data_IF_407152942285
#
_entry.id   IF_407152942285
#
_cell.length_a   1.000
_cell.length_b   1.000
_cell.length_c   1.000
_cell.angle_alpha   90.00
_cell.angle_beta   90.00
_cell.angle_gamma   90.00
#
_symmetry.space_group_name_H-M   'P 1'
#
loop_
_entity.id
_entity.type
_entity.pdbx_description
1 polymer ?
#
# COMPACT_ATOMS: atom_id res chain seq x y z
N UNK A 1 -29.84 -59.72 21.52
CA UNK A 1 -29.58 -59.91 20.11
C UNK A 1 -28.72 -59.03 19.67
N UNK A 2 -27.27 -58.52 19.73
CA UNK A 2 -26.92 -57.42 19.22
C UNK A 2 -26.25 -58.25 17.79
N UNK A 3 -25.72 -57.42 16.71
CA UNK A 3 -25.61 -56.20 16.68
C UNK A 3 -25.44 -56.15 15.00
N UNK A 4 -24.31 -55.39 14.49
CA UNK A 4 -23.70 -55.45 12.87
C UNK A 4 -24.90 -54.14 11.59
N UNK A 5 -23.59 -53.38 11.39
CA UNK A 5 -22.30 -53.48 10.62
C UNK A 5 -22.24 -52.05 9.78
N UNK A 6 -21.13 -51.22 10.47
CA UNK A 6 -19.93 -50.75 10.00
C UNK A 6 -19.84 -49.92 8.71
N UNK A 7 -18.73 -48.78 9.06
CA UNK A 7 -17.57 -48.59 8.06
C UNK A 7 -16.39 -47.38 8.53
N UNK A 8 -15.45 -47.78 8.98
CA UNK A 8 -14.25 -48.22 8.98
C UNK A 8 -13.06 -47.59 9.89
N UNK A 9 -12.34 -48.39 10.95
CA UNK A 9 -11.06 -48.60 10.82
C UNK A 9 -10.06 -47.65 10.32
N UNK A 10 -8.74 -47.12 10.65
CA UNK A 10 -8.06 -48.01 11.68
C UNK A 10 -6.86 -46.75 12.16
N UNK A 11 -6.77 -47.54 13.20
CA UNK A 11 -6.07 -46.97 14.47
C UNK A 11 -4.35 -48.08 13.70
N UNK A 12 -3.52 -47.53 13.27
CA UNK A 12 -1.42 -47.72 13.78
C UNK A 12 -0.90 -46.84 13.10
N UNK A 13 -0.01 -46.34 14.29
CA UNK A 13 1.18 -46.76 14.42
C UNK A 13 2.19 -45.32 13.78
N UNK A 14 3.39 -45.19 14.04
CA UNK A 14 4.59 -44.27 14.05
C UNK A 14 4.20 -42.95 13.12
N UNK A 15 4.97 -41.59 13.98
CA UNK A 15 6.51 -41.89 14.24
C UNK A 15 7.13 -41.14 15.15
N UNK A 16 7.77 -41.57 15.86
CA UNK A 16 9.32 -41.05 16.77
C UNK A 16 10.08 -41.14 15.67
N UNK A 17 10.04 -39.90 14.91
CA UNK A 17 11.15 -39.46 13.53
C UNK A 17 11.26 -38.33 13.79
N UNK A 18 12.98 -37.98 13.96
CA UNK A 18 13.60 -37.37 14.22
C UNK A 18 13.23 -35.90 13.14
N UNK A 19 13.22 -34.35 14.16
CA UNK A 19 13.17 -33.52 13.87
C UNK A 19 14.91 -33.08 12.88
N UNK A 20 14.74 -33.48 11.58
CA UNK A 20 15.98 -32.94 11.04
C UNK A 20 15.75 -32.13 10.19
N UNK A 21 15.86 -30.80 11.47
CA UNK A 21 16.02 -29.09 10.67
C UNK A 21 17.20 -28.49 11.82
N UNK A 22 17.65 -29.09 12.51
CA UNK A 22 18.99 -28.20 12.96
C UNK A 22 20.49 -29.09 13.30
N UNK A 23 21.10 -29.17 12.35
CA UNK A 23 22.42 -29.76 12.64
C UNK A 23 23.24 -29.15 13.83
N UNK A 24 23.18 -29.65 14.69
CA UNK A 24 23.64 -29.67 16.08
C UNK A 24 24.49 -31.15 16.78
N UNK A 25 25.71 -31.18 17.34
CA UNK A 25 25.99 -32.56 17.29
C UNK A 25 25.18 -32.83 18.97
N UNK A 26 25.02 -34.15 19.30
CA UNK A 26 24.68 -34.37 20.34
C UNK A 26 25.07 -34.08 21.61
N UNK A 27 24.95 -33.20 22.80
CA UNK A 27 26.07 -33.07 24.02
C UNK A 27 24.88 -33.88 24.68
N UNK A 28 25.81 -34.65 25.43
CA UNK A 28 25.72 -35.29 27.37
C UNK A 28 24.46 -34.75 27.99
N UNK A 29 24.05 -35.72 28.50
CA UNK A 29 22.75 -35.96 30.11
C UNK A 29 23.41 -35.20 30.89
N UNK A 30 22.98 -34.09 31.29
CA UNK A 30 23.35 -33.54 32.97
C UNK A 30 22.04 -34.09 33.42
N UNK A 31 22.15 -34.75 34.57
CA UNK A 31 20.85 -35.09 35.56
C UNK A 31 20.90 -34.04 36.63
N UNK A 32 19.77 -33.67 36.66
CA UNK A 32 19.27 -33.08 37.97
C UNK A 32 19.16 -31.38 37.91
N UNK A 33 18.21 -31.07 37.07
CA UNK A 33 17.29 -29.61 37.58
C UNK A 33 15.78 -29.36 36.72
N UNK A 34 15.33 -28.97 37.80
CA UNK A 34 13.77 -28.91 36.93
C UNK A 34 13.59 -28.14 35.62
N UNK A 35 13.00 -28.93 34.81
CA UNK A 35 12.38 -28.57 33.38
C UNK A 35 11.44 -27.44 33.80
N UNK A 36 11.15 -27.56 34.75
CA UNK A 36 9.47 -26.95 34.67
C UNK A 36 9.87 -25.12 34.08
N UNK A 37 10.72 -24.57 34.28
CA UNK A 37 11.44 -22.85 34.34
C UNK A 37 11.27 -22.56 32.61
N UNK A 38 11.73 -23.55 31.67
CA UNK A 38 11.97 -23.17 30.75
C UNK A 38 11.01 -22.54 30.00
N UNK A 39 9.71 -23.09 29.80
CA UNK A 39 8.92 -22.90 28.64
C UNK A 39 7.70 -22.00 29.35
N UNK A 40 8.47 -20.54 30.33
CA UNK A 40 7.69 -19.63 30.83
C UNK A 40 8.06 -18.46 29.67
N UNK A 41 9.27 -18.60 29.32
CA UNK A 41 9.67 -17.01 28.95
C UNK A 41 9.54 -17.37 27.06
N UNK A 42 8.45 -18.01 26.57
CA UNK A 42 8.61 -18.07 25.27
C UNK A 42 6.72 -17.53 24.81
N UNK A 43 5.98 -16.74 25.81
CA UNK A 43 4.53 -16.64 25.68
C UNK A 43 4.86 -14.87 25.12
N UNK A 44 4.32 -15.19 24.22
CA UNK A 44 3.87 -13.06 23.29
C UNK A 44 3.00 -12.89 24.48
N UNK A 45 3.16 -11.80 24.87
CA UNK A 45 2.55 -11.04 25.60
C UNK A 45 0.70 -10.75 24.89
N UNK A 46 -0.32 -11.63 25.36
CA UNK A 46 -1.42 -11.35 24.80
C UNK A 46 -2.21 -10.50 26.76
N UNK A 47 -3.12 -10.35 26.40
CA UNK A 47 -3.87 -8.80 27.16
C UNK A 47 -4.37 -9.21 28.37
N UNK A 48 -3.87 -10.61 28.78
CA UNK A 48 -4.14 -11.46 29.79
C UNK A 48 -2.66 -11.33 30.86
N UNK A 49 -1.41 -10.62 30.31
CA UNK A 49 -0.21 -10.81 30.64
C UNK A 49 -0.04 -9.75 31.86
N UNK A 50 -0.53 -8.85 31.58
CA UNK A 50 -0.66 -7.46 32.89
C UNK A 50 -0.94 -7.51 34.13
N UNK A 51 -2.17 -8.53 33.66
CA UNK A 51 -3.12 -9.13 35.12
C UNK A 51 -2.03 -10.24 35.92
N UNK A 52 -1.62 -11.44 35.04
CA UNK A 52 -0.73 -12.04 35.77
C UNK A 52 0.55 -11.49 36.45
N UNK A 53 1.42 -10.44 35.68
CA UNK A 53 2.31 -9.52 36.67
C UNK A 53 1.57 -9.13 37.82
N UNK A 54 0.47 -8.39 37.58
CA UNK A 54 0.17 -7.66 38.82
C UNK A 54 -0.21 -8.42 40.10
N UNK A 55 -0.84 -9.90 39.60
CA UNK A 55 -1.10 -10.62 40.63
C UNK A 55 0.28 -11.34 41.40
N UNK A 56 1.04 -11.16 40.81
CA UNK A 56 2.68 -11.73 41.28
C UNK A 56 3.29 -10.65 41.94
N UNK A 57 2.72 -9.54 41.63
CA UNK A 57 3.67 -8.55 42.45
C UNK A 57 3.13 -8.24 44.28
N UNK A 58 3.74 -8.57 44.94
CA UNK A 58 3.43 -8.19 46.34
C UNK A 58 2.88 -6.60 46.19
N UNK A 59 1.27 -6.14 47.25
CA UNK A 59 0.85 -5.61 47.03
C UNK A 59 1.18 -3.95 47.56
N UNK A 60 2.57 -4.53 47.96
CA UNK A 60 3.36 -2.71 47.78
C UNK A 60 3.91 -2.06 46.64
N UNK A 61 4.03 -3.23 45.72
CA UNK A 61 4.86 -2.73 44.40
C UNK A 61 3.81 -2.00 43.14
N UNK A 62 2.44 -2.14 43.15
CA UNK A 62 1.45 -1.60 42.21
C UNK A 62 2.22 -0.52 41.58
N UNK A 63 2.39 0.68 42.72
CA UNK A 63 2.45 1.75 41.94
C UNK A 63 4.08 2.11 41.31
N UNK A 64 5.14 0.84 41.98
CA UNK A 64 6.27 1.18 40.83
C UNK A 64 6.07 0.41 39.45
N UNK A 65 5.52 -0.43 39.37
CA UNK A 65 4.78 -1.23 38.38
C UNK A 65 4.25 -0.19 37.38
N UNK A 66 3.29 0.44 37.94
CA UNK A 66 2.24 1.69 36.94
C UNK A 66 3.25 2.57 36.91
N UNK A 67 4.04 3.34 37.64
CA UNK A 67 5.10 3.87 36.72
C UNK A 67 6.02 3.79 36.01
N UNK A 68 6.41 2.53 35.89
CA UNK A 68 7.51 1.57 34.69
C UNK A 68 6.98 1.99 33.86
N UNK A 69 5.48 1.17 33.56
CA UNK A 69 4.80 1.18 32.36
C UNK A 69 4.68 2.22 31.52
N UNK A 70 4.40 3.54 32.20
CA UNK A 70 3.74 4.80 31.52
C UNK A 70 5.17 5.58 31.67
N UNK A 71 6.60 5.32 32.32
CA UNK A 71 7.99 5.43 31.78
C UNK A 71 8.05 5.11 30.20
N UNK A 72 8.02 4.02 30.41
CA UNK A 72 8.48 2.91 29.30
C UNK A 72 7.30 3.41 27.87
N UNK A 73 6.18 3.75 28.02
CA UNK A 73 5.52 4.44 26.69
C UNK A 73 5.70 5.72 26.53
N UNK A 74 6.15 6.39 27.74
CA UNK A 74 6.72 7.91 27.55
C UNK A 74 8.02 7.91 26.29
N UNK A 75 8.62 7.10 26.98
CA UNK A 75 10.40 6.70 26.62
C UNK A 75 9.95 6.59 24.63
N UNK A 76 9.26 5.29 25.08
CA UNK A 76 8.71 4.96 23.21
C UNK A 76 8.31 5.94 22.35
N UNK A 77 7.27 6.87 22.83
CA UNK A 77 6.32 8.07 22.42
C UNK A 77 7.92 8.92 21.54
N UNK A 78 8.55 9.26 22.75
CA UNK A 78 9.85 10.28 22.48
C UNK A 78 10.88 9.88 22.18
N UNK A 79 11.16 8.68 21.51
CA UNK A 79 11.63 8.05 20.92
C UNK A 79 11.80 8.27 19.44
N UNK A 80 10.32 7.43 18.97
CA UNK A 80 9.42 7.83 17.80
C UNK A 80 9.27 9.33 17.43
N UNK A 81 8.88 10.04 18.29
CA UNK A 81 8.87 11.56 17.82
C UNK A 81 10.38 12.29 17.26
N UNK A 82 11.28 11.38 18.44
CA UNK A 82 12.69 11.95 18.38
C UNK A 82 12.90 11.28 16.33
N UNK A 83 12.90 9.91 15.86
CA UNK A 83 13.07 9.59 15.08
C UNK A 83 12.33 10.71 14.00
N UNK A 84 10.54 10.46 13.77
CA UNK A 84 10.46 11.07 12.83
C UNK A 84 10.61 12.83 12.65
N UNK A 85 10.97 13.44 13.87
CA UNK A 85 11.55 14.62 13.80
C UNK A 85 12.93 15.30 13.29
N UNK A 86 13.76 13.88 12.99
CA UNK A 86 14.80 14.20 12.56
C UNK A 86 14.66 13.50 10.85
N UNK A 87 13.84 12.55 10.49
CA UNK A 87 13.45 12.50 9.22
C UNK A 87 13.14 14.01 8.92
N UNK A 88 11.99 14.24 9.77
CA UNK A 88 11.62 15.65 8.85
C UNK A 88 12.71 16.98 9.07
N UNK A 89 13.33 16.89 9.73
CA UNK A 89 14.66 17.82 10.04
C UNK A 89 15.67 17.29 8.56
N UNK A 90 16.34 16.46 8.65
CA UNK A 90 16.98 15.93 7.49
C UNK A 90 16.22 16.71 5.83
N UNK A 91 14.75 17.01 5.63
CA UNK A 91 14.57 17.25 4.37
C UNK A 91 14.55 18.95 4.54
N UNK A 92 14.78 19.45 5.26
CA UNK A 92 14.45 20.96 5.83
C UNK A 92 16.21 21.83 5.41
N UNK A 93 17.03 20.88 4.51
CA UNK A 93 18.49 21.46 4.89
C UNK A 93 19.53 21.01 3.78
N UNK A 94 18.93 21.36 2.73
CA UNK A 94 19.46 21.45 0.90
C UNK A 94 18.80 21.79 0.24
N UNK A 95 19.16 23.46 0.11
CA UNK A 95 19.11 24.24 -1.70
C UNK A 95 20.25 24.14 -2.42
N UNK A 96 20.20 22.99 -3.40
CA UNK A 96 20.94 22.94 -4.68
C UNK A 96 20.96 23.77 -5.66
N UNK A 97 21.12 24.59 -6.44
CA UNK A 97 20.71 25.06 -7.91
C UNK A 97 20.94 24.25 -8.65
N UNK A 98 19.99 24.45 -9.74
CA UNK A 98 19.35 24.44 -11.18
C UNK A 98 19.94 22.59 -11.66
N UNK A 99 18.82 22.86 -12.25
CA UNK A 99 17.90 21.78 -13.32
C UNK A 99 17.12 20.22 -12.92
N UNK A 100 16.50 20.09 -13.75
CA UNK A 100 14.87 18.95 -13.95
C UNK A 100 14.10 18.91 -12.96
N UNK A 101 13.39 19.13 -13.37
CA UNK A 101 11.80 19.74 -12.90
C UNK A 101 11.07 17.98 -11.82
N UNK A 102 11.01 18.68 -10.46
CA UNK A 102 11.18 18.14 -9.02
C UNK A 102 9.33 17.49 -9.37
N UNK A 103 8.99 16.04 -8.48
CA UNK A 103 7.79 15.72 -8.14
C UNK A 103 7.71 16.87 -6.96
N UNK A 104 6.19 17.44 -7.97
CA UNK A 104 5.40 18.48 -7.17
C UNK A 104 5.21 19.81 -8.14
N UNK A 105 5.68 19.75 -9.39
CA UNK A 105 5.76 21.01 -10.36
C UNK A 105 3.65 21.19 -10.47
N UNK A 106 3.53 21.93 -10.76
CA UNK A 106 2.45 22.44 -11.34
C UNK A 106 1.79 21.94 -12.85
N UNK A 107 2.80 21.21 -13.47
CA UNK A 107 2.77 20.80 -14.64
C UNK A 107 2.82 19.42 -14.38
N UNK A 108 2.66 18.29 -13.57
CA UNK A 108 2.01 16.69 -13.51
C UNK A 108 0.98 16.81 -14.49
N UNK A 109 0.06 17.22 -13.90
CA UNK A 109 -1.36 17.38 -14.83
C UNK A 109 -1.90 18.63 -15.64
N UNK A 110 -1.46 18.67 -17.02
CA UNK A 110 -1.23 19.64 -17.69
C UNK A 110 -2.78 19.96 -18.65
N UNK A 111 -3.34 21.23 -18.64
CA UNK A 111 -5.15 21.10 -19.52
C UNK A 111 -5.14 20.67 -20.91
N UNK A 112 -4.08 19.94 -21.78
CA UNK A 112 -4.13 19.01 -23.01
C UNK A 112 -4.28 17.82 -22.92
N UNK A 113 -4.04 17.45 -20.96
CA UNK A 113 -3.91 16.17 -21.13
C UNK A 113 -5.57 15.36 -19.97
N UNK A 114 -6.72 16.78 -20.34
CA UNK A 114 -8.04 16.60 -19.59
C UNK A 114 -8.88 16.14 -20.64
N UNK A 115 -9.58 14.89 -21.08
CA UNK A 115 -10.75 15.17 -21.57
C UNK A 115 -12.07 14.64 -20.73
N UNK A 116 -12.72 15.46 -21.02
CA UNK A 116 -14.08 15.49 -19.86
C UNK A 116 -14.80 14.80 -20.74
N UNK A 117 -15.16 14.06 -21.31
CA UNK A 117 -15.86 13.52 -21.76
C UNK A 117 -15.06 12.50 -23.09
N UNK A 118 -14.77 11.04 -22.29
CA UNK A 118 -14.01 10.03 -22.63
C UNK A 118 -14.86 9.19 -23.95
N UNK A 119 -14.82 8.40 -25.07
CA UNK A 119 -15.42 8.18 -25.81
C UNK A 119 -15.31 6.27 -25.65
N UNK A 120 -14.74 5.93 -25.01
CA UNK A 120 -14.36 4.77 -24.67
C UNK A 120 -15.36 3.78 -24.03
N UNK A 121 -15.87 2.24 -24.90
CA UNK A 121 -16.38 2.05 -24.30
C UNK A 121 -16.71 0.58 -23.25
N UNK A 122 -14.85 0.36 -23.42
CA UNK A 122 -14.15 -0.74 -22.71
C UNK A 122 -13.17 -0.44 -22.07
N UNK A 123 -12.21 -1.09 -21.00
CA UNK A 123 -11.14 -0.59 -20.27
C UNK A 123 -10.26 -0.58 -21.34
N UNK A 124 -10.05 -1.40 -22.50
CA UNK A 124 -8.73 -1.43 -23.52
C UNK A 124 -8.75 0.01 -23.93
N UNK A 125 -10.10 0.69 -24.51
CA UNK A 125 -10.22 1.44 -24.96
C UNK A 125 -9.84 2.67 -24.18
N UNK A 126 -10.39 2.95 -23.09
CA UNK A 126 -9.73 4.03 -21.96
C UNK A 126 -8.23 3.94 -21.41
N UNK A 127 -7.66 2.78 -21.38
CA UNK A 127 -6.39 2.60 -21.18
C UNK A 127 -5.41 3.65 -22.57
N UNK A 128 -6.00 3.46 -23.70
CA UNK A 128 -5.65 4.07 -24.67
C UNK A 128 -5.84 5.33 -24.58
N UNK A 129 -7.10 5.67 -24.73
CA UNK A 129 -7.16 7.35 -24.61
C UNK A 129 -6.17 8.08 -23.37
N UNK A 130 -6.15 7.43 -22.35
CA UNK A 130 -5.34 7.69 -21.07
C UNK A 130 -4.32 7.80 -21.78
N UNK A 131 -3.23 6.80 -22.47
CA UNK A 131 -2.22 6.77 -22.71
C UNK A 131 -1.66 7.50 -24.14
N UNK A 132 -2.84 7.82 -24.88
CA UNK A 132 -2.54 8.31 -25.90
C UNK A 132 -1.85 10.11 -25.48
N UNK A 133 -3.51 10.60 -24.51
CA UNK A 133 -2.69 11.98 -23.76
C UNK A 133 -1.73 12.51 -23.33
N UNK A 134 -0.60 11.03 -22.43
CA UNK A 134 0.42 11.31 -22.40
C UNK A 134 1.70 11.47 -23.58
N UNK A 135 1.42 10.58 -24.31
CA UNK A 135 2.14 10.94 -25.66
C UNK A 135 1.78 11.56 -26.29
N UNK A 136 1.18 12.40 -26.95
CA UNK A 136 0.51 13.79 -27.67
C UNK A 136 1.10 15.04 -26.94
N UNK A 137 1.06 14.95 -25.09
CA UNK A 137 2.27 16.17 -25.13
C UNK A 137 3.49 15.74 -24.46
N UNK A 138 4.11 14.35 -25.05
CA UNK A 138 5.44 14.09 -25.15
C UNK A 138 6.18 13.64 -23.62
N UNK A 139 4.98 13.34 -22.58
CA UNK A 139 5.06 12.84 -21.39
C UNK A 139 6.18 11.52 -21.62
N UNK A 140 5.73 10.62 -22.31
CA UNK A 140 6.07 9.28 -23.25
C UNK A 140 6.47 9.19 -24.60
N UNK A 141 6.88 7.67 -24.51
CA UNK A 141 7.07 7.10 -26.16
C UNK A 141 5.50 6.28 -26.01
N UNK A 142 5.20 6.04 -27.51
CA UNK A 142 4.05 5.36 -28.43
C UNK A 142 3.85 4.00 -27.37
N UNK A 143 5.48 3.27 -27.18
CA UNK A 143 5.67 1.89 -26.86
C UNK A 143 4.65 1.81 -25.41
N UNK A 144 4.97 3.06 -24.36
CA UNK A 144 4.22 2.93 -22.68
C UNK A 144 2.97 2.68 -22.99
N UNK A 145 1.93 2.73 -23.85
CA UNK A 145 0.65 2.82 -23.99
C UNK A 145 0.44 0.95 -23.90
N UNK A 146 1.45 0.37 -24.65
CA UNK A 146 1.13 -0.93 -25.09
C UNK A 146 1.81 -1.64 -23.24
N UNK A 147 2.13 -0.71 -22.95
CA UNK A 147 3.25 -1.10 -21.31
C UNK A 147 2.27 -0.99 -20.44
N UNK A 148 1.67 -0.22 -20.63
CA UNK A 148 0.00 0.13 -19.92
C UNK A 148 -0.87 -1.00 -19.82
N UNK A 149 -1.44 -1.73 -21.04
CA UNK A 149 -2.28 -3.19 -21.12
C UNK A 149 -1.53 -3.79 -20.72
N UNK A 150 -0.28 -4.09 -20.96
CA UNK A 150 0.41 -5.71 -20.44
C UNK A 150 0.01 -5.47 -18.91
N UNK A 151 0.55 -4.40 -18.10
CA UNK A 151 0.41 -4.09 -16.65
C UNK A 151 -0.64 -4.57 -16.19
N UNK A 152 -1.97 -3.65 -16.86
CA UNK A 152 -3.42 -4.17 -17.17
C UNK A 152 -4.07 -5.58 -16.48
N UNK A 153 -3.12 -6.35 -17.85
CA UNK A 153 -3.90 -7.75 -17.97
C UNK A 153 -3.26 -8.53 -16.33
N UNK A 154 -2.18 -8.46 -16.49
CA UNK A 154 -1.84 -8.65 -15.39
C UNK A 154 -2.45 -8.45 -13.70
N UNK A 155 -2.57 -7.40 -12.79
CA UNK A 155 -3.40 -6.74 -12.35
C UNK A 155 -4.04 -5.89 -12.34
N UNK A 156 -5.58 -6.02 -12.29
CA UNK A 156 -6.53 -5.02 -12.67
C UNK A 156 -5.53 -3.30 -11.71
N UNK A 157 -6.00 -2.03 -12.52
CA UNK A 157 -5.68 -0.61 -12.01
C UNK A 157 -6.85 -0.19 -11.24
N UNK A 158 -7.98 -1.01 -11.11
CA UNK A 158 -9.26 -0.47 -10.67
C UNK A 158 -9.11 -0.27 -8.80
N UNK A 159 -9.02 0.86 -8.59
CA UNK A 159 -8.90 1.21 -6.76
C UNK A 159 -10.20 1.70 -6.00
N UNK A 160 -11.49 1.30 -6.90
CA UNK A 160 -12.54 1.50 -6.06
C UNK A 160 -12.84 2.95 -6.31
N UNK A 161 -14.56 3.44 -5.92
CA UNK A 161 -14.63 4.62 -6.11
C UNK A 161 -14.67 5.27 -7.55
N UNK A 162 -15.04 4.01 -8.31
CA UNK A 162 -15.34 4.33 -9.94
C UNK A 162 -13.78 5.23 -10.05
N UNK A 163 -12.67 4.58 -9.51
CA UNK A 163 -11.25 5.27 -10.26
C UNK A 163 -10.56 3.88 -10.75
N UNK A 164 -10.00 4.14 -11.95
CA UNK A 164 -9.22 3.34 -12.52
C UNK A 164 -7.53 4.46 -12.78
N UNK A 165 -6.31 3.56 -12.06
CA UNK A 165 -5.03 4.08 -12.50
C UNK A 165 -4.43 3.44 -13.47
N UNK A 166 -4.57 3.40 -15.12
CA UNK A 166 -3.57 2.49 -15.62
C UNK A 166 -2.23 3.53 -15.53
N UNK A 167 -0.79 2.36 -15.34
CA UNK A 167 0.02 2.81 -15.47
C UNK A 167 1.41 2.04 -16.28
N UNK A 168 2.12 2.13 -16.86
CA UNK A 168 3.55 0.97 -17.41
C UNK A 168 3.74 0.41 -16.11
N UNK A 169 4.72 -1.06 -16.81
CA UNK A 169 5.24 -1.64 -15.70
C UNK A 169 6.72 -1.19 -15.74
N UNK A 170 7.10 -1.60 -14.50
CA UNK A 170 9.01 -0.55 -14.07
C UNK A 170 9.66 -0.96 -15.56
N UNK A 171 9.63 -1.92 -15.80
CA UNK A 171 10.40 -2.34 -17.32
C UNK A 171 10.30 -1.12 -18.03
N UNK A 172 9.41 -0.46 -18.12
CA UNK A 172 8.75 0.28 -18.91
C UNK A 172 9.17 1.86 -18.49
N UNK A 173 9.85 2.20 -17.77
CA UNK A 173 10.44 3.72 -17.20
C UNK A 173 11.32 4.28 -18.29
N UNK A 174 12.23 3.18 -19.36
CA UNK A 174 12.65 4.27 -20.12
C UNK A 174 11.69 4.90 -21.56
N UNK A 175 10.71 4.22 -21.54
CA UNK A 175 10.03 5.26 -22.53
C UNK A 175 9.22 6.27 -21.63
N UNK A 176 9.23 6.86 -20.35
CA UNK A 176 9.13 7.80 -19.72
C UNK A 176 9.97 8.91 -19.70
N UNK A 177 9.84 10.02 -20.51
CA UNK A 177 10.85 10.95 -20.67
C UNK A 177 10.48 12.31 -19.45
N UNK A 178 9.23 11.78 -18.98
CA UNK A 178 9.09 13.09 -17.68
C UNK A 178 8.22 12.63 -16.83
N UNK A 179 8.21 12.83 -15.71
CA UNK A 179 7.02 12.14 -14.57
C UNK A 179 5.56 13.53 -15.17
N UNK A 180 4.12 12.24 -15.13
CA UNK A 180 3.42 13.47 -15.68
C UNK A 180 1.55 12.47 -15.79
N UNK A 181 0.71 13.15 -15.77
CA UNK A 181 -0.42 12.71 -15.61
C UNK A 181 -1.49 12.52 -16.66
N UNK A 182 -2.32 12.01 -16.99
CA UNK A 182 -3.63 12.63 -17.88
C UNK A 182 -4.91 12.04 -17.26
N UNK A 183 -6.03 12.45 -17.13
CA UNK A 183 -7.02 12.32 -16.87
C UNK A 183 -7.97 12.36 -18.01
N UNK A 184 -9.15 11.35 -18.23
CA UNK A 184 -10.33 10.90 -18.58
C UNK A 184 -11.74 10.79 -18.00
N UNK A 185 -12.82 11.29 -18.34
CA UNK A 185 -14.09 11.23 -17.29
C UNK A 185 -14.40 10.79 -18.42
N UNK A 186 -15.70 9.43 -17.96
CA UNK A 186 -16.35 9.21 -18.63
C UNK A 186 -18.15 8.89 -18.03
N UNK A 187 -19.08 9.78 -18.47
CA UNK A 187 -19.77 10.41 -17.72
C UNK A 187 -20.49 8.89 -17.52
N UNK A 188 -20.98 8.22 -18.54
CA UNK A 188 -22.23 6.99 -18.64
C UNK A 188 -21.15 5.85 -17.50
N UNK A 189 -20.27 5.40 -17.34
CA UNK A 189 -19.01 4.49 -17.35
C UNK A 189 -18.62 3.65 -17.73
N UNK A 190 -17.61 3.01 -17.34
CA UNK A 190 -16.64 2.47 -18.21
C UNK A 190 -17.06 0.91 -17.96
N UNK A 191 -17.13 -0.47 -18.22
CA UNK A 191 -16.58 -1.74 -17.14
C UNK A 191 -15.70 -1.98 -17.25
N UNK A 192 -14.93 -2.31 -16.09
CA UNK A 192 -13.22 -2.58 -15.74
C UNK A 192 -13.81 -4.15 -15.09
N UNK A 193 -14.16 -5.06 -16.09
CA UNK A 193 -13.73 -6.36 -15.90
C UNK A 193 -14.80 -6.78 -14.57
N UNK A 194 -16.17 -5.99 -15.02
CA UNK A 194 -17.18 -6.19 -13.86
C UNK A 194 -17.74 -5.12 -12.82
N UNK A 195 -16.38 -4.38 -12.47
CA UNK A 195 -16.57 -2.94 -11.76
C UNK A 195 -17.17 -1.95 -12.72
N UNK A 196 -17.51 -0.54 -12.04
CA UNK A 196 -17.91 0.43 -13.11
C UNK A 196 -16.72 1.63 -12.23
N UNK A 197 -16.12 2.35 -13.62
CA UNK A 197 -15.24 2.98 -13.42
C UNK A 197 -15.75 3.94 -14.67
N UNK A 198 -15.36 5.34 -13.91
CA UNK A 198 -15.94 6.71 -14.85
C UNK A 198 -15.07 7.32 -14.44
N UNK A 199 -13.89 7.51 -14.16
CA UNK A 199 -12.67 7.96 -14.14
C UNK A 199 -11.14 7.52 -13.95
N UNK A 200 -10.50 7.87 -14.93
CA UNK A 200 -9.08 7.22 -15.56
C UNK A 200 -8.12 8.34 -15.29
N UNK A 201 -7.13 8.00 -14.55
CA UNK A 201 -6.30 8.90 -14.57
C UNK A 201 -4.86 7.59 -15.14
N UNK A 202 -4.27 8.10 -16.06
CA UNK A 202 -3.04 7.48 -16.92
C UNK A 202 -1.90 8.30 -15.82
N UNK A 203 -1.03 7.03 -15.62
CA UNK A 203 0.02 7.76 -14.61
C UNK A 203 1.42 7.56 -15.74
N UNK A 204 2.43 8.35 -15.32
CA UNK A 204 3.94 7.79 -15.92
C UNK A 204 4.69 8.77 -15.42
N UNK A 205 5.00 7.56 -13.94
CA UNK A 205 6.26 8.22 -12.81
C UNK A 205 7.85 7.84 -13.17
N UNK A 206 8.72 8.61 -13.54
CA UNK A 206 9.92 8.37 -13.40
C UNK A 206 10.39 7.79 -11.88
N UNK A 207 11.44 6.56 -12.00
CA UNK A 207 11.45 6.55 -10.22
C UNK A 207 10.37 6.02 -9.30
N UNK A 208 10.27 6.57 -8.40
CA UNK A 208 9.87 6.78 -7.08
C UNK A 208 8.43 7.07 -7.13
N UNK A 209 8.62 8.21 -8.08
CA UNK A 209 7.07 9.08 -7.87
C UNK A 209 5.86 8.51 -8.32
N UNK A 210 5.80 7.07 -9.06
CA UNK A 210 4.83 6.68 -9.52
C UNK A 210 3.97 6.29 -8.46
N UNK A 211 4.45 5.99 -7.24
CA UNK A 211 3.91 5.24 -5.83
C UNK A 211 3.12 6.80 -5.51
N UNK A 212 4.33 7.64 -5.35
CA UNK A 212 3.56 8.69 -4.32
C UNK A 212 2.55 9.16 -5.47
N UNK A 213 2.11 9.53 -6.61
CA UNK A 213 1.13 10.12 -7.25
C UNK A 213 0.26 9.31 -7.04
N UNK A 214 0.29 7.92 -7.18
CA UNK A 214 -1.40 7.02 -7.20
C UNK A 214 -1.34 7.60 -5.51
N UNK A 215 -1.23 7.17 -4.28
CA UNK A 215 -1.07 7.85 -2.87
C UNK A 215 -2.27 9.07 -3.07
N UNK A 216 -1.70 10.18 -4.08
CA UNK A 216 -2.72 11.63 -3.93
C UNK A 216 -3.78 11.70 -4.19
N UNK A 217 -3.12 10.82 -5.73
CA UNK A 217 -4.95 10.90 -6.61
C UNK A 217 -5.86 9.82 -5.95
N UNK A 218 -5.49 9.02 -4.74
CA UNK A 218 -6.58 8.02 -4.22
C UNK A 218 -6.92 8.89 -3.31
N UNK A 219 -6.36 9.94 -2.60
CA UNK A 219 -6.60 10.95 -1.81
C UNK A 219 -8.09 11.82 -2.10
N UNK A 220 -7.75 12.26 -3.74
CA UNK A 220 -8.56 12.85 -3.65
C UNK A 220 -10.45 12.23 -4.33
N UNK A 221 -9.98 10.96 -4.60
CA UNK A 221 -11.06 9.89 -4.69
C UNK A 221 -11.61 9.25 -3.26
N UNK A 222 -10.83 9.12 -2.16
CA UNK A 222 -11.78 8.92 -1.24
C UNK A 222 -12.72 10.15 -0.28
N UNK A 223 -12.61 11.42 -0.96
CA UNK A 223 -13.29 11.98 -0.77
C UNK A 223 -14.80 12.48 -1.55
N UNK A 224 -16.17 12.08 -0.81
CA UNK A 224 -17.18 12.43 -1.04
C UNK A 224 -17.61 13.67 -1.95
N UNK A 225 -17.13 14.68 -1.38
CA UNK A 225 -16.96 16.03 -1.41
C UNK A 225 -16.07 16.16 -3.27
N UNK A 226 -15.04 16.07 -2.98
CA UNK A 226 -13.98 16.11 -4.40
C UNK A 226 -14.96 14.96 -5.71
N UNK A 227 -15.93 14.30 -4.97
CA UNK A 227 -16.25 13.66 -6.19
C UNK A 227 -17.49 13.70 -6.76
N UNK A 228 -18.21 14.48 -6.10
CA UNK A 228 -19.21 15.42 -5.92
C UNK A 228 -18.35 16.42 -7.70
N UNK A 229 -17.76 17.07 -6.59
CA UNK A 229 -17.47 18.31 -7.94
C UNK A 229 -16.50 17.83 -8.72
N UNK A 230 -15.88 16.35 -8.95
CA UNK A 230 -15.90 15.41 -10.04
C UNK A 230 -16.58 15.52 -11.36
N UNK A 231 -17.65 14.67 -10.49
CA UNK A 231 -19.38 14.68 -11.20
C UNK A 231 -19.65 16.15 -12.08
N UNK A 232 -19.79 17.26 -11.37
CA UNK A 232 -20.17 18.24 -11.58
C UNK A 232 -19.42 19.54 -12.58
N UNK A 233 -18.27 19.08 -12.50
CA UNK A 233 -17.21 19.45 -13.25
C UNK A 233 -17.26 19.85 -14.84
N UNK A 234 -17.92 20.83 -15.56
CA UNK A 234 -17.86 21.00 -16.67
C UNK A 234 -16.53 21.68 -17.83
N UNK A 235 -15.25 21.92 -17.15
CA UNK A 235 -14.52 21.94 -18.02
C UNK A 235 -12.96 21.90 -17.25
N UNK A 236 -12.22 21.61 -17.81
CA UNK A 236 -10.89 21.49 -17.41
C UNK A 236 -10.47 22.33 -16.51
N UNK A 237 -10.11 23.51 -16.40
CA UNK A 237 -10.17 24.47 -15.36
C UNK A 237 -10.43 24.30 -14.13
N UNK A 238 -11.74 23.39 -13.96
CA UNK A 238 -12.35 22.71 -12.75
C UNK A 238 -11.91 21.50 -12.81
N UNK A 239 -11.30 20.50 -13.36
CA UNK A 239 -10.23 19.24 -12.87
C UNK A 239 -9.44 19.95 -12.33
N UNK A 240 -8.75 20.90 -13.24
CA UNK A 240 -7.19 21.06 -12.23
C UNK A 240 -6.91 21.81 -11.02
N UNK A 241 -8.45 22.55 -10.91
CA UNK A 241 -8.44 23.41 -9.67
C UNK A 241 -8.36 22.09 -8.27
N UNK A 242 -9.35 21.12 -8.39
CA UNK A 242 -9.28 19.42 -8.03
C UNK A 242 -8.27 19.00 -7.67
N UNK A 243 -7.25 18.66 -8.84
CA UNK A 243 -5.97 18.49 -8.44
C UNK A 243 -4.66 19.14 -7.62
N UNK A 244 -5.08 20.87 -8.03
CA UNK A 244 -4.37 21.46 -7.59
C UNK A 244 -3.71 21.44 -6.38
N UNK A 245 -4.72 20.78 -5.70
CA UNK A 245 -4.78 20.41 -3.73
C UNK A 245 -4.02 19.53 -3.86
N UNK A 246 -3.51 18.64 -5.22
CA UNK A 246 -2.18 17.92 -5.13
C UNK A 246 -0.97 17.71 -5.20
N UNK A 247 -0.30 19.15 -3.74
CA UNK A 247 0.82 19.98 -3.96
C UNK A 247 2.08 18.86 -3.03
N UNK A 248 2.95 18.78 -3.45
CA UNK A 248 4.28 17.80 -3.22
C UNK A 248 3.71 17.84 -1.75
#
# INVERSE_FOLDING_TARGET
MHPFTTIVSNMIVADTGACTACGMPAAGEVPGAGKSALCLLDAAPGPGSIFAVYSAAVRDSFAGVTFAVFVAAAVSLLVTVFLLRTRRAADEGERPAAATGAPGDPSVLARDRILIHGVAQDREGAIAEAGQLLVDSGVVDASYVDAMHQRERSVSTYMGNLLAVPHGSSEATPAIKRTGISFVRYPDGVSWKGEEVKYVVGIAGKGEDHVTLIGKIAEVFLSEEHLAKLAAAQTQDDILALFGSVHP
#
